data_IF_481458727188
#
_entry.id   IF_481458727188
#
_cell.length_a   1.000
_cell.length_b   1.000
_cell.length_c   1.000
_cell.angle_alpha   90.00
_cell.angle_beta   90.00
_cell.angle_gamma   90.00
#
_symmetry.space_group_name_H-M   'P 1'
#
loop_
_entity.id
_entity.type
_entity.pdbx_description
1 polymer ?
#
# COMPACT_ATOMS: atom_id res chain seq x y z
N UNK A 1 18.35 27.28 -16.00
CA UNK A 1 19.15 26.35 -14.45
C UNK A 1 18.53 25.78 -13.51
N UNK A 2 18.76 24.38 -13.60
CA UNK A 2 18.20 23.10 -12.75
C UNK A 2 18.63 23.32 -11.27
N UNK A 3 17.86 23.75 -10.85
CA UNK A 3 18.31 24.09 -9.01
C UNK A 3 18.16 23.02 -8.62
N UNK A 4 19.62 22.63 -7.75
CA UNK A 4 19.48 21.10 -7.73
C UNK A 4 19.45 21.30 -6.24
N UNK A 5 18.25 21.04 -5.94
CA UNK A 5 17.58 20.83 -4.33
C UNK A 5 18.49 20.00 -3.50
N UNK A 6 19.18 20.93 -2.37
CA UNK A 6 20.14 20.30 -1.48
C UNK A 6 19.75 20.17 -0.22
N UNK A 7 18.72 19.48 0.22
CA UNK A 7 18.57 19.75 1.64
C UNK A 7 19.25 20.14 2.43
N UNK A 8 18.88 20.72 3.10
CA UNK A 8 20.04 21.05 4.52
C UNK A 8 20.02 19.73 5.16
N UNK A 9 21.11 19.32 5.63
CA UNK A 9 21.44 18.17 6.53
C UNK A 9 20.87 18.27 7.80
N UNK A 10 20.24 19.40 8.53
CA UNK A 10 19.64 19.67 9.33
C UNK A 10 18.31 19.58 9.67
N UNK A 11 17.66 19.57 8.14
CA UNK A 11 16.23 18.98 8.13
C UNK A 11 16.20 18.01 8.10
N UNK A 12 16.52 17.11 8.39
CA UNK A 12 17.07 15.24 8.83
C UNK A 12 16.31 15.41 10.11
N UNK A 13 14.92 16.40 10.93
CA UNK A 13 14.40 15.95 11.92
C UNK A 13 14.03 14.95 12.11
N UNK A 14 14.46 13.86 12.43
CA UNK A 14 14.16 12.09 12.67
C UNK A 14 12.16 12.67 13.11
N UNK A 15 11.45 12.95 12.54
CA UNK A 15 9.75 13.08 12.41
C UNK A 15 9.18 12.05 12.70
N UNK A 16 8.74 11.25 13.70
CA UNK A 16 8.41 10.14 13.70
C UNK A 16 6.80 10.00 13.59
N UNK A 17 6.49 9.74 12.35
CA UNK A 17 4.83 9.52 11.71
C UNK A 17 4.12 9.00 12.82
N UNK A 18 2.93 9.39 13.24
CA UNK A 18 2.11 8.94 14.24
C UNK A 18 0.64 7.67 13.60
N UNK A 19 1.21 6.91 14.39
CA UNK A 19 0.16 5.65 13.68
C UNK A 19 -1.66 6.26 12.86
N UNK A 20 -2.02 5.48 12.10
CA UNK A 20 -3.47 6.12 11.45
C UNK A 20 -3.27 7.94 11.48
N UNK A 21 -2.44 8.77 11.71
CA UNK A 21 -2.88 10.19 11.45
C UNK A 21 -1.80 10.30 10.18
N UNK A 22 -3.13 11.34 9.28
CA UNK A 22 -2.35 11.79 8.10
C UNK A 22 -1.48 13.07 8.21
N UNK A 23 -0.72 12.21 7.40
CA UNK A 23 0.54 13.69 6.87
C UNK A 23 0.95 14.12 5.97
N UNK A 24 0.78 15.32 5.31
CA UNK A 24 1.25 15.61 4.25
C UNK A 24 2.66 16.42 3.66
N UNK A 25 3.39 15.38 2.71
CA UNK A 25 4.98 15.37 2.29
C UNK A 25 4.27 15.84 0.83
N UNK A 26 4.93 17.21 0.77
CA UNK A 26 5.76 17.69 -0.47
C UNK A 26 6.57 17.37 -0.96
N UNK A 27 6.12 16.43 -2.36
CA UNK A 27 7.33 15.92 -3.09
C UNK A 27 7.54 17.10 -4.54
N UNK A 28 8.62 16.77 -5.52
CA UNK A 28 8.81 18.08 -5.94
C UNK A 28 7.89 18.03 -7.46
N UNK A 29 6.35 17.29 -7.61
CA UNK A 29 5.68 17.54 -8.27
C UNK A 29 4.14 17.22 -7.61
N UNK A 30 4.17 17.70 -6.56
CA UNK A 30 2.73 17.64 -5.34
C UNK A 30 2.58 17.32 -4.12
N UNK A 31 1.87 17.05 -3.12
CA UNK A 31 1.17 17.08 -2.07
C UNK A 31 0.68 15.53 -2.17
N UNK A 32 1.23 14.97 -1.09
CA UNK A 32 0.95 13.02 -1.26
C UNK A 32 0.21 13.39 0.66
N UNK A 33 -0.95 12.53 0.63
CA UNK A 33 -1.15 12.12 2.13
C UNK A 33 -0.28 11.09 2.40
N UNK A 34 0.16 11.07 3.65
CA UNK A 34 0.84 9.70 4.16
C UNK A 34 0.26 9.05 5.26
N UNK A 35 -0.47 8.16 5.13
CA UNK A 35 -0.61 7.02 6.68
C UNK A 35 -0.01 6.23 7.05
N UNK A 36 0.68 5.87 8.36
CA UNK A 36 1.29 4.90 8.66
C UNK A 36 -0.14 4.20 9.02
N UNK A 37 -0.13 2.85 8.65
CA UNK A 37 -0.71 1.54 9.36
C UNK A 37 -0.15 0.30 9.86
N UNK A 38 -0.33 0.42 11.53
CA UNK A 38 0.31 -1.09 11.79
C UNK A 38 -0.47 -2.16 11.25
N UNK A 39 0.63 -3.21 11.06
CA UNK A 39 -0.34 -4.26 10.64
C UNK A 39 0.57 -5.61 11.34
N UNK A 40 0.61 -5.40 12.37
CA UNK A 40 1.21 -6.05 13.19
C UNK A 40 2.83 -6.31 13.75
N UNK A 41 3.79 -7.61 14.38
CA UNK A 41 4.94 -7.52 14.45
C UNK A 41 5.12 -8.30 13.88
N UNK A 42 6.87 -8.71 13.58
CA UNK A 42 7.22 -9.59 13.07
C UNK A 42 7.88 -10.96 13.82
N UNK A 43 7.34 -11.77 12.82
CA UNK A 43 7.46 -12.68 14.34
C UNK A 43 9.02 -13.81 14.64
N UNK A 44 9.97 -12.86 13.46
CA UNK A 44 11.38 -13.12 13.38
C UNK A 44 12.20 -11.92 13.71
N UNK A 45 11.43 -10.96 14.32
CA UNK A 45 12.43 -9.45 14.51
C UNK A 45 11.38 -8.99 15.60
N UNK A 46 11.23 -8.12 16.55
CA UNK A 46 10.94 -7.37 18.10
C UNK A 46 10.41 -6.05 16.63
N UNK A 47 10.00 -6.03 15.81
CA UNK A 47 9.69 -4.80 14.93
C UNK A 47 8.64 -4.86 14.68
N UNK A 48 7.77 -3.54 14.59
CA UNK A 48 6.50 -3.62 14.11
C UNK A 48 6.64 -3.86 12.51
N UNK A 49 5.63 -4.39 12.03
CA UNK A 49 4.80 -4.53 10.39
C UNK A 49 4.05 -3.56 10.35
N UNK A 50 4.64 -2.35 9.61
CA UNK A 50 3.62 -1.44 9.07
C UNK A 50 3.54 -1.07 7.65
N UNK A 51 2.36 -0.82 7.41
CA UNK A 51 1.87 -0.29 5.57
C UNK A 51 1.62 0.70 5.59
N UNK A 52 1.93 1.67 4.53
CA UNK A 52 1.68 2.58 3.96
C UNK A 52 0.46 2.93 3.08
N UNK A 53 -0.68 4.03 3.54
CA UNK A 53 -1.63 4.42 2.91
C UNK A 53 -0.94 5.43 2.16
N UNK A 54 -1.12 5.65 0.90
CA UNK A 54 -0.81 6.62 0.12
C UNK A 54 -1.96 7.65 -0.34
N UNK A 55 -2.50 8.77 -0.62
CA UNK A 55 -3.44 8.90 -1.35
C UNK A 55 -2.72 10.23 -2.28
N UNK A 56 -2.64 10.81 -3.29
CA UNK A 56 -2.60 11.31 -4.06
C UNK A 56 -3.60 11.99 -4.63
N UNK A 57 -3.97 13.43 -4.00
CA UNK A 57 -5.58 14.29 -4.38
C UNK A 57 -5.22 14.42 -5.53
N UNK A 58 -4.15 14.89 -6.22
CA UNK A 58 -4.09 15.51 -7.69
C UNK A 58 -3.93 14.72 -8.74
N UNK A 59 -3.81 13.73 -8.17
CA UNK A 59 -4.64 12.45 -9.11
C UNK A 59 -5.61 11.05 -8.50
N UNK A 60 -6.18 12.07 -7.83
CA UNK A 60 -7.39 11.08 -6.99
C UNK A 60 -6.67 9.20 -7.01
N UNK A 61 -6.14 9.12 -6.86
CA UNK A 61 -5.38 8.09 -6.73
C UNK A 61 -4.94 7.59 -5.05
N UNK A 62 -5.45 6.13 -4.51
CA UNK A 62 -5.30 5.76 -3.60
C UNK A 62 -4.06 5.13 -3.61
N UNK A 63 -3.02 4.58 -2.76
CA UNK A 63 -1.97 3.40 -2.98
C UNK A 63 -1.79 3.02 -1.83
N UNK A 64 -1.39 1.97 -2.20
CA UNK A 64 -1.19 0.49 -0.56
C UNK A 64 0.29 0.33 -0.67
N UNK A 65 1.12 0.64 -0.01
CA UNK A 65 2.47 -0.01 0.09
C UNK A 65 2.57 -0.96 1.24
N UNK A 66 2.81 -2.15 1.12
CA UNK A 66 3.09 -3.58 1.87
C UNK A 66 4.90 -4.07 1.79
N UNK A 67 5.41 -3.55 2.94
CA UNK A 67 6.75 -4.14 2.68
C UNK A 67 6.75 -5.11 3.10
N UNK A 68 6.04 -5.95 4.37
CA UNK A 68 6.37 -6.81 5.34
C UNK A 68 5.26 -7.35 5.37
N UNK A 69 4.84 -8.99 5.46
CA UNK A 69 3.32 -9.14 5.78
C UNK A 69 3.28 -10.07 7.31
N UNK A 70 2.54 -9.73 8.56
CA UNK A 70 3.25 -10.03 9.51
C UNK A 70 1.83 -11.15 9.63
N UNK A 71 1.81 -11.98 10.76
CA UNK A 71 0.81 -12.97 11.03
C UNK A 71 -0.86 -12.82 10.95
N UNK A 72 -1.03 -10.94 11.49
CA UNK A 72 -1.93 -10.55 11.43
C UNK A 72 -1.97 -9.32 10.81
N UNK A 73 -2.77 -9.41 9.75
CA UNK A 73 -3.06 -8.97 8.04
C UNK A 73 -4.67 -7.49 8.99
N UNK A 74 -4.60 -7.42 9.69
CA UNK A 74 -5.49 -6.42 10.28
C UNK A 74 -5.30 -5.05 10.79
N UNK A 75 -5.02 -4.27 9.67
CA UNK A 75 -4.07 -2.91 9.43
C UNK A 75 -5.30 -1.97 9.04
N UNK A 76 -6.66 -2.33 8.79
CA UNK A 76 -7.73 -1.81 8.91
C UNK A 76 -9.07 -2.39 10.19
N UNK A 77 -8.42 -2.00 11.23
CA UNK A 77 -9.36 -2.53 12.23
C UNK A 77 -10.70 -2.00 12.28
N UNK A 78 -11.31 -2.88 11.74
CA UNK A 78 -13.27 -2.89 11.31
C UNK A 78 -14.08 -1.66 13.02
N UNK A 79 -13.63 -1.28 13.73
CA UNK A 79 -13.62 -0.42 14.23
C UNK A 79 -13.13 0.79 14.41
N UNK A 80 -12.31 1.23 13.35
CA UNK A 80 -11.52 2.36 12.97
C UNK A 80 -11.90 3.31 11.70
N UNK A 81 -12.33 4.72 11.91
CA UNK A 81 -12.89 4.99 11.24
C UNK A 81 -12.21 5.26 9.52
N UNK A 82 -11.12 5.11 9.95
CA UNK A 82 -10.34 4.58 8.34
C UNK A 82 -10.45 3.58 7.82
N UNK A 83 -11.26 2.27 8.31
CA UNK A 83 -11.55 1.52 7.73
C UNK A 83 -12.49 1.59 6.42
N UNK A 84 -13.20 2.38 7.32
CA UNK A 84 -14.79 2.48 6.23
C UNK A 84 -14.19 3.35 5.50
N UNK A 85 -13.55 4.30 5.51
CA UNK A 85 -13.25 5.09 4.52
C UNK A 85 -12.33 5.01 3.10
N UNK A 86 -11.78 3.72 3.95
CA UNK A 86 -10.65 3.21 2.94
C UNK A 86 -11.39 2.17 1.72
N UNK A 87 -12.31 1.72 2.65
CA UNK A 87 -13.21 0.66 1.73
C UNK A 87 -13.96 1.45 0.77
N UNK A 88 -14.56 2.79 1.33
CA UNK A 88 -15.41 3.50 0.34
C UNK A 88 -14.88 4.45 -1.08
N UNK A 89 -13.35 4.61 -0.52
CA UNK A 89 -12.51 5.27 -1.34
C UNK A 89 -11.82 4.49 -2.34
N UNK A 90 -11.82 3.13 -1.62
CA UNK A 90 -10.93 2.16 -2.85
C UNK A 90 -9.41 2.16 -2.52
N UNK A 91 -9.03 1.04 -3.25
CA UNK A 91 -7.12 1.57 -3.11
C UNK A 91 -7.08 0.98 -4.83
N UNK A 92 -6.13 2.05 -5.61
CA UNK A 92 -6.31 1.83 -6.76
C UNK A 92 -4.61 0.71 -7.17
N UNK A 93 -4.04 0.89 -6.51
CA UNK A 93 -2.65 0.75 -6.51
C UNK A 93 -2.22 -0.36 -5.23
N UNK A 94 -1.67 -1.56 -5.14
CA UNK A 94 -1.37 -2.32 -3.55
C UNK A 94 0.54 -2.61 -4.40
N UNK A 95 1.14 -1.98 -4.03
CA UNK A 95 2.70 -2.47 -3.89
C UNK A 95 3.27 -3.27 -2.84
N UNK A 96 3.68 -4.74 -3.04
CA UNK A 96 3.99 -5.60 -2.69
C UNK A 96 5.63 -5.74 -2.64
N UNK A 97 6.17 -5.73 -1.34
CA UNK A 97 7.59 -6.31 -1.47
C UNK A 97 7.68 -7.75 -1.99
N UNK A 98 8.04 -7.94 -3.34
CA UNK A 98 8.34 -8.93 -4.05
C UNK A 98 9.53 -10.08 -3.17
N UNK A 99 10.20 -9.53 -2.46
CA UNK A 99 11.23 -10.36 -1.62
C UNK A 99 9.99 -11.76 -1.31
N UNK A 100 8.81 -11.44 -0.75
CA UNK A 100 8.28 -12.13 -0.16
C UNK A 100 7.95 -13.70 -0.94
N UNK A 101 8.37 -13.02 -2.29
CA UNK A 101 8.03 -14.60 -3.74
C UNK A 101 9.92 -15.21 -4.29
N UNK A 102 10.67 -14.75 -3.57
CA UNK A 102 12.26 -14.95 -3.67
C UNK A 102 12.14 -16.66 -2.95
N UNK A 103 12.43 -17.59 -3.31
CA UNK A 103 12.80 -18.59 -2.55
C UNK A 103 11.31 -19.36 -1.79
N UNK A 104 10.45 -18.55 -1.62
CA UNK A 104 9.51 -19.75 -1.21
C UNK A 104 7.94 -20.23 -1.73
N UNK A 105 7.96 -21.41 -1.12
CA UNK A 105 6.86 -22.19 -1.99
C UNK A 105 5.42 -21.44 -2.51
N UNK A 106 5.28 -21.53 -3.41
CA UNK A 106 3.58 -21.04 -3.42
C UNK A 106 2.25 -21.59 -2.39
N UNK A 107 2.39 -22.58 -1.98
CA UNK A 107 1.48 -23.19 -0.61
C UNK A 107 2.18 -22.27 0.60
N UNK A 108 3.02 -21.14 0.68
CA UNK A 108 3.30 -20.56 1.79
C UNK A 108 2.01 -20.07 2.65
N UNK A 109 2.00 -19.88 3.66
CA UNK A 109 1.14 -19.07 4.60
C UNK A 109 1.15 -17.69 4.00
N UNK A 110 2.42 -16.83 3.63
CA UNK A 110 2.37 -15.30 3.04
C UNK A 110 1.71 -15.23 2.03
N UNK A 111 1.98 -16.05 0.82
CA UNK A 111 0.96 -16.20 -0.46
C UNK A 111 -0.57 -16.32 -0.04
N UNK A 112 -1.04 -17.07 0.27
CA UNK A 112 -2.36 -17.12 1.00
C UNK A 112 -2.84 -15.86 1.76
N UNK A 113 -2.14 -15.43 2.90
CA UNK A 113 -2.58 -14.04 3.53
C UNK A 113 -2.80 -13.15 2.51
N UNK A 114 -1.83 -12.65 1.71
CA UNK A 114 -1.80 -11.51 0.83
C UNK A 114 -2.76 -12.00 -0.56
N UNK A 115 -3.00 -13.06 -0.81
CA UNK A 115 -3.77 -12.78 -2.08
C UNK A 115 -5.60 -13.07 -1.01
N UNK A 116 -6.12 -13.45 0.17
CA UNK A 116 -7.00 -13.00 0.96
C UNK A 116 -7.30 -11.61 1.23
N UNK A 117 -5.95 -10.88 1.48
CA UNK A 117 -6.43 -9.49 1.54
C UNK A 117 -6.40 -8.84 0.38
N UNK A 118 -5.65 -8.91 -0.87
CA UNK A 118 -6.22 -8.42 -2.07
C UNK A 118 -7.25 -8.79 -2.05
N UNK A 119 -8.26 -9.63 -2.01
CA UNK A 119 -9.74 -9.88 -2.37
C UNK A 119 -10.46 -9.40 -1.45
N UNK A 120 -9.79 -9.27 -0.46
CA UNK A 120 -10.79 -8.50 0.88
C UNK A 120 -11.00 -6.79 0.07
N UNK A 121 -9.67 -6.31 -0.14
CA UNK A 121 -9.34 -4.55 -0.85
C UNK A 121 -9.74 -4.27 -2.37
N UNK A 122 -9.80 -5.65 -3.19
CA UNK A 122 -9.90 -5.57 -4.60
C UNK A 122 -9.46 -4.32 -5.20
N UNK A 123 -7.80 -3.97 -5.27
CA UNK A 123 -7.16 -2.92 -5.49
C UNK A 123 -7.45 -2.96 -7.32
N UNK A 124 -7.49 -1.71 -7.87
CA UNK A 124 -6.93 -1.73 -9.25
C UNK A 124 -6.73 -2.64 -10.28
N UNK A 125 -5.28 -2.25 -8.90
CA UNK A 125 -3.56 -3.56 -9.40
C UNK A 125 -3.12 -3.62 -8.42
N UNK A 126 -2.08 -4.78 -9.16
CA UNK A 126 -1.05 -5.08 -7.85
C UNK A 126 0.06 -5.17 -8.49
N UNK A 127 1.51 -4.30 -7.91
CA UNK A 127 2.94 -4.45 -8.58
C UNK A 127 3.58 -5.01 -7.40
N UNK A 128 4.77 -4.98 -7.99
CA UNK A 128 6.03 -5.34 -7.19
C UNK A 128 7.06 -3.68 -6.79
N UNK A 129 7.32 -3.72 -5.79
CA UNK A 129 8.42 -2.96 -5.17
C UNK A 129 9.59 -2.47 -5.91
N UNK A 130 9.97 -3.77 -5.93
CA UNK A 130 11.52 -3.44 -7.20
C UNK A 130 11.17 -4.18 -8.12
N UNK A 131 9.78 -4.17 -8.64
CA UNK A 131 10.01 -3.91 -10.23
C UNK A 131 10.22 -5.42 -11.06
N UNK A 132 10.12 -7.03 -9.63
CA UNK A 132 9.68 -8.29 -9.99
C UNK A 132 8.56 -8.72 -10.26
N UNK A 133 8.10 -9.53 -11.73
CA UNK A 133 7.26 -10.32 -12.00
C UNK A 133 6.51 -10.66 -10.70
N UNK A 134 5.27 -10.62 -10.55
CA UNK A 134 4.46 -10.89 -9.55
C UNK A 134 4.06 -12.05 -10.06
N UNK A 135 3.59 -13.06 -9.46
CA UNK A 135 2.68 -14.21 -9.16
C UNK A 135 0.98 -14.27 -10.03
N UNK A 136 0.30 -14.26 -11.31
CA UNK A 136 -0.34 -13.54 -12.47
C UNK A 136 -1.78 -14.31 -11.31
N UNK A 137 -1.67 -14.85 -10.23
CA UNK A 137 -2.93 -15.14 -9.21
C UNK A 137 -2.97 -13.95 -8.52
N UNK A 138 -2.33 -12.96 -8.22
CA UNK A 138 -2.44 -11.98 -7.78
C UNK A 138 -3.48 -11.12 -8.35
N UNK A 139 -3.39 -11.49 -9.80
CA UNK A 139 -4.14 -10.27 -10.64
C UNK A 139 -5.52 -10.69 -10.67
N UNK A 140 -6.00 -12.05 -10.06
CA UNK A 140 -6.95 -11.99 -10.34
C UNK A 140 -8.03 -11.46 -9.08
N UNK A 141 -7.09 -11.23 -7.84
CA UNK A 141 -7.95 -10.89 -6.77
C UNK A 141 -8.05 -9.01 -6.90
N UNK A 142 -7.76 -8.36 -8.20
CA UNK A 142 -7.94 -7.13 -8.34
C UNK A 142 -9.27 -7.01 -9.12
N UNK A 143 -9.63 -5.87 -8.74
CA UNK A 143 -11.36 -5.12 -9.64
C UNK A 143 -10.98 -5.05 -10.80
N UNK A 144 -12.13 -5.57 -11.23
CA UNK A 144 -11.88 -6.10 -13.17
C UNK A 144 -12.49 -4.26 -13.66
N UNK A 145 -11.94 -3.73 -14.73
CA UNK A 145 -11.94 -2.66 -14.85
C UNK A 145 -13.11 -2.39 -15.18
N UNK A 146 -14.29 -1.08 -14.86
CA UNK A 146 -15.79 -1.22 -15.08
C UNK A 146 -15.72 -0.71 -16.40
N UNK A 147 -16.55 -2.41 -17.22
CA UNK A 147 -16.63 -1.86 -18.55
C UNK A 147 -17.83 -0.73 -18.88
N UNK A 148 -17.34 0.85 -19.48
CA UNK A 148 -18.21 1.78 -19.08
C UNK A 148 -18.90 1.22 -20.58
N UNK A 149 -20.60 0.64 -20.55
CA UNK A 149 -21.37 0.52 -20.55
C UNK A 149 -21.50 1.23 -22.19
N UNK A 150 -21.15 0.74 -23.36
CA UNK A 150 -21.22 2.06 -24.63
C UNK A 150 -22.99 2.16 -24.28
N UNK A 151 -22.94 3.61 -24.20
CA UNK A 151 -23.83 4.23 -24.45
C UNK A 151 -24.15 4.26 -25.87
N UNK A 152 -25.21 3.67 -26.24
CA UNK A 152 -25.50 3.36 -27.68
C UNK A 152 -26.27 4.48 -28.50
N UNK A 153 -26.45 5.55 -28.65
CA UNK A 153 -27.26 6.39 -28.84
C UNK A 153 -27.92 5.88 -30.60
#
# INVERSE_FOLDING_TARGET
YIYSYQPDPTLLTFHAMQPYEPEFVCVQRGVVELTLLPAGQSLYSDKDIVVFLIKQPAEEKNLLVIKELSTLLDFFPHNHHYHSRILDEGIDVVYVDDRIYHNVPPSSHQYHRLYNLLRNIQPGAVLSLLGSPLPDVLRSACRKPVQKAKESH
#
